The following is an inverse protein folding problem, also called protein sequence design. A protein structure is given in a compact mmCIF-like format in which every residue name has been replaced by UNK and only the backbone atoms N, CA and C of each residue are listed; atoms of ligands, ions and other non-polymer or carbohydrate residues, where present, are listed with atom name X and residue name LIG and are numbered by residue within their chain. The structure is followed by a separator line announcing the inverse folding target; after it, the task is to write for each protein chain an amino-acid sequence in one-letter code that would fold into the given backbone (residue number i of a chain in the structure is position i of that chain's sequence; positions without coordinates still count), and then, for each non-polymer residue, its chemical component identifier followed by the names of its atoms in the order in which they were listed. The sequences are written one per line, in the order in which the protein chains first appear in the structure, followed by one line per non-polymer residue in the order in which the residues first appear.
data_IF_347816555122
#
_entry.id   IF_347816555122
#
_cell.length_a   1.000
_cell.length_b   1.000
_cell.length_c   1.000
_cell.angle_alpha   90.00
_cell.angle_beta   90.00
_cell.angle_gamma   90.00
#
_symmetry.space_group_name_H-M   'P 1'
#
loop_
_entity.id
_entity.type
_entity.pdbx_description
1 polymer ?
#
# COMPACT_ATOMS: atom_id res chain seq x y z
N UNK A 1 -15.44 -2.77 -34.45
CA UNK A 1 -15.29 -2.75 -33.03
C UNK A 1 -12.99 -2.05 -33.46
N UNK A 2 -13.65 -0.66 -32.93
CA UNK A 2 -12.44 -0.03 -32.69
C UNK A 2 -11.57 -0.47 -31.41
N UNK A 3 -10.56 -0.76 -31.25
CA UNK A 3 -9.69 -1.23 -30.34
C UNK A 3 -8.97 0.30 -29.89
N UNK A 4 -9.41 0.56 -28.65
CA UNK A 4 -9.25 1.76 -27.91
C UNK A 4 -7.98 1.54 -27.44
N UNK A 5 -7.15 1.95 -28.32
CA UNK A 5 -5.46 1.84 -27.66
C UNK A 5 -5.67 2.61 -26.54
N UNK A 6 -5.33 1.61 -25.44
CA UNK A 6 -4.79 2.32 -24.07
C UNK A 6 -4.04 2.94 -24.31
N UNK A 7 -3.70 4.47 -24.10
CA UNK A 7 -2.79 5.51 -24.29
C UNK A 7 -2.31 5.35 -22.84
N UNK A 8 -1.08 4.96 -22.60
CA UNK A 8 -0.44 4.65 -21.06
C UNK A 8 -0.17 6.51 -20.82
N UNK A 9 -1.06 6.79 -19.96
CA UNK A 9 -0.25 8.07 -19.23
C UNK A 9 1.22 8.52 -19.60
N UNK A 10 1.72 9.56 -20.19
CA UNK A 10 3.08 10.18 -20.23
C UNK A 10 3.93 10.14 -19.15
N UNK A 11 4.96 9.54 -18.72
CA UNK A 11 5.76 9.35 -17.12
C UNK A 11 5.64 10.58 -16.34
N UNK A 12 5.07 10.76 -15.44
CA UNK A 12 5.08 12.15 -14.59
C UNK A 12 5.92 12.25 -14.32
N UNK A 13 6.80 13.54 -13.42
CA UNK A 13 7.58 13.07 -12.32
C UNK A 13 7.35 12.59 -11.63
N UNK A 14 8.35 12.42 -10.40
CA UNK A 14 7.96 11.62 -9.29
C UNK A 14 7.14 12.38 -8.21
N UNK A 15 7.62 13.67 -8.57
CA UNK A 15 6.57 14.55 -7.16
C UNK A 15 5.95 14.84 -7.27
N UNK A 16 5.35 14.88 -8.73
CA UNK A 16 3.77 15.17 -9.61
C UNK A 16 2.66 13.62 -8.98
N UNK A 17 3.62 12.33 -9.43
CA UNK A 17 2.76 11.39 -8.75
C UNK A 17 2.43 11.20 -7.26
N UNK A 18 3.55 11.82 -6.53
CA UNK A 18 3.07 11.46 -5.51
C UNK A 18 2.16 12.59 -4.47
N UNK A 19 2.16 13.63 -5.11
CA UNK A 19 1.07 14.50 -4.70
C UNK A 19 -0.66 14.36 -5.51
N UNK A 20 -0.43 13.20 -6.20
CA UNK A 20 -2.06 12.77 -6.58
C UNK A 20 -2.63 11.93 -5.76
N UNK A 21 -4.19 12.48 -5.52
CA UNK A 21 -5.02 12.17 -4.58
C UNK A 21 -4.82 10.25 -4.73
N UNK A 22 -4.72 9.51 -5.85
CA UNK A 22 -4.25 8.00 -5.67
C UNK A 22 -3.11 7.68 -5.27
N UNK A 23 -2.41 8.69 -5.16
CA UNK A 23 -1.18 8.40 -4.51
C UNK A 23 -1.06 8.05 -2.75
N UNK A 24 -2.11 9.49 -2.15
CA UNK A 24 -2.41 9.37 -0.88
C UNK A 24 -3.55 8.44 -0.68
N UNK A 25 -4.41 7.96 -1.29
CA UNK A 25 -4.88 6.48 -0.83
C UNK A 25 -3.94 5.42 -1.10
N UNK A 26 -3.32 4.88 -1.97
CA UNK A 26 -2.10 3.65 -1.74
C UNK A 26 -1.91 4.20 -0.44
N UNK A 27 -0.70 5.13 0.18
CA UNK A 27 -0.58 5.15 0.78
C UNK A 27 -1.15 4.57 2.67
N UNK A 28 -2.71 5.46 2.41
CA UNK A 28 -3.41 5.47 3.76
C UNK A 28 -4.01 3.45 3.87
N UNK A 29 -4.18 3.06 2.53
CA UNK A 29 -4.25 1.59 2.18
C UNK A 29 -3.15 1.11 2.87
N UNK A 30 -1.82 1.10 2.40
CA UNK A 30 -0.76 0.66 3.06
C UNK A 30 -0.22 0.72 4.63
N UNK A 31 -0.41 2.34 5.07
CA UNK A 31 -0.31 2.48 6.34
C UNK A 31 -1.57 1.37 7.51
N UNK A 32 -3.00 1.54 6.78
CA UNK A 32 -3.95 0.50 7.53
C UNK A 32 -3.81 -0.76 7.45
N UNK A 33 -3.16 -1.60 6.28
CA UNK A 33 -2.96 -2.82 5.96
C UNK A 33 -1.53 -3.06 7.51
N UNK A 34 -0.57 -2.04 7.07
CA UNK A 34 0.35 -2.56 8.00
C UNK A 34 0.15 -2.21 9.29
N UNK A 35 -0.81 -1.51 9.83
CA UNK A 35 -1.13 -1.28 11.28
C UNK A 35 -2.19 -2.55 11.51
N UNK A 36 -3.13 -2.97 10.72
CA UNK A 36 -3.77 -4.75 11.04
C UNK A 36 -2.56 -5.46 11.12
N UNK A 37 -1.94 -5.67 10.08
CA UNK A 37 -1.05 -6.58 10.57
C UNK A 37 0.07 -6.47 11.99
N UNK A 38 0.17 -5.26 12.60
CA UNK A 38 0.72 -5.28 13.90
C UNK A 38 -0.14 -5.85 14.54
N UNK A 39 -1.15 -5.22 14.77
CA UNK A 39 -1.96 -5.64 15.29
C UNK A 39 -2.64 -7.07 15.43
N UNK A 40 -2.45 -7.65 14.72
CA UNK A 40 -2.62 -9.47 14.21
C UNK A 40 -1.31 -10.29 14.67
N UNK A 41 -0.24 -9.14 14.79
CA UNK A 41 1.16 -9.80 15.80
C UNK A 41 0.78 -10.49 17.15
N UNK A 42 0.33 -11.63 17.14
CA UNK A 42 -0.30 -12.22 18.62
C UNK A 42 0.61 -12.31 19.67
N UNK A 43 0.01 -12.46 20.84
CA UNK A 43 0.61 -12.59 22.17
C UNK A 43 1.44 -14.35 21.77
N UNK A 44 1.73 -14.69 20.69
CA UNK A 44 1.82 -15.86 20.54
C UNK A 44 3.24 -16.19 21.31
N UNK A 45 4.21 -14.76 21.18
CA UNK A 45 5.73 -15.16 21.08
C UNK A 45 6.22 -15.21 22.82
N UNK A 46 5.40 -14.86 23.75
CA UNK A 46 5.73 -15.10 25.02
C UNK A 46 5.77 -16.37 26.04
N UNK A 47 4.45 -17.70 25.29
CA UNK A 47 4.92 -18.62 25.64
C UNK A 47 6.07 -19.65 25.74
N UNK A 48 6.96 -19.15 24.94
CA UNK A 48 8.15 -20.46 24.92
C UNK A 48 9.43 -19.62 25.22
N UNK A 49 9.17 -19.17 26.51
CA UNK A 49 10.80 -18.83 27.07
C UNK A 49 10.00 -19.00 28.98
N UNK A 50 9.70 -19.99 29.20
CA UNK A 50 9.21 -20.58 30.40
C UNK A 50 9.86 -21.99 30.33
N UNK A 51 11.38 -22.67 30.05
CA UNK A 51 12.00 -24.24 30.32
C UNK A 51 12.48 -23.91 31.27
#
# INVERSE_FOLDING_TARGET
MQRSKTKWPQARSLGMLLQSPAHRVLRVLRVTQAQWQVMQWPEHRSRRRRA
#
